data_IF_580081854424
#
_entry.id   IF_580081854424
#
_cell.length_a   1.000
_cell.length_b   1.000
_cell.length_c   1.000
_cell.angle_alpha   90.00
_cell.angle_beta   90.00
_cell.angle_gamma   90.00
#
_symmetry.space_group_name_H-M   'P 1'
#
loop_
_entity.id
_entity.type
_entity.pdbx_description
1 polymer ?
#
# COMPACT_ATOMS: atom_id res chain seq x y z
N UNK A 1 -19.20 31.18 33.88
CA UNK A 1 -18.19 31.16 33.16
C UNK A 1 -17.56 29.83 32.92
N UNK A 2 -17.34 29.57 31.22
CA UNK A 2 -16.47 28.43 30.82
C UNK A 2 -15.27 29.27 30.60
N UNK A 3 -14.75 28.99 31.27
CA UNK A 3 -12.67 29.09 31.30
C UNK A 3 -11.99 28.65 30.01
N UNK A 4 -11.76 29.41 28.99
CA UNK A 4 -11.17 29.15 27.44
C UNK A 4 -9.45 28.28 27.88
N UNK A 5 -9.73 27.18 27.50
CA UNK A 5 -8.20 26.66 27.70
C UNK A 5 -7.70 26.76 26.61
N UNK A 6 -6.40 28.09 26.85
CA UNK A 6 -5.13 28.40 25.64
C UNK A 6 -4.70 27.16 25.33
N UNK A 7 -5.17 27.25 23.85
CA UNK A 7 -4.55 25.75 23.38
C UNK A 7 -3.20 26.15 22.14
N UNK A 8 -2.12 25.79 23.47
CA UNK A 8 -0.82 26.04 22.06
C UNK A 8 -0.10 25.83 21.22
N UNK A 9 0.08 25.76 19.82
CA UNK A 9 -0.02 24.57 18.85
C UNK A 9 1.90 24.45 19.54
N UNK A 10 2.11 23.56 19.16
CA UNK A 10 3.28 23.28 19.54
C UNK A 10 4.34 22.71 18.09
N UNK A 11 3.84 21.83 17.28
CA UNK A 11 4.77 21.29 15.84
C UNK A 11 3.42 21.69 14.97
N UNK A 12 3.70 22.12 14.00
CA UNK A 12 2.57 21.65 12.19
C UNK A 12 3.48 20.99 11.68
N UNK A 13 3.30 19.97 10.87
CA UNK A 13 3.51 19.85 9.97
C UNK A 13 2.70 19.47 8.86
N UNK A 14 2.92 19.66 7.96
CA UNK A 14 2.51 19.30 6.74
C UNK A 14 1.48 17.82 6.24
N UNK A 15 0.76 17.56 5.96
CA UNK A 15 0.03 16.16 6.11
C UNK A 15 0.58 15.33 5.00
N UNK A 16 1.21 15.98 4.01
CA UNK A 16 1.83 15.11 2.32
C UNK A 16 2.95 14.39 3.00
N UNK A 17 3.55 14.60 4.11
CA UNK A 17 4.85 14.27 4.31
C UNK A 17 4.15 12.42 5.02
N UNK A 18 2.81 12.52 5.20
CA UNK A 18 1.97 11.34 5.55
C UNK A 18 2.23 10.27 4.39
N UNK A 19 1.93 10.76 3.11
CA UNK A 19 1.94 10.05 1.90
C UNK A 19 3.47 9.58 1.38
N UNK A 20 4.22 10.51 1.54
CA UNK A 20 5.69 10.44 1.19
C UNK A 20 6.02 9.42 2.08
N UNK A 21 6.13 9.18 3.13
CA UNK A 21 7.20 8.53 4.21
C UNK A 21 6.50 7.04 3.92
N UNK A 22 4.65 6.93 3.44
CA UNK A 22 4.11 5.67 2.80
C UNK A 22 4.96 5.35 2.02
N UNK A 23 4.81 6.34 0.84
CA UNK A 23 5.53 5.80 -0.44
C UNK A 23 7.26 5.74 -0.59
N UNK A 24 7.76 6.23 0.31
CA UNK A 24 9.71 5.85 0.10
C UNK A 24 9.10 4.15 1.31
N UNK A 25 8.89 4.30 2.03
CA UNK A 25 9.43 3.24 2.82
C UNK A 25 8.41 1.85 2.08
N UNK A 26 7.35 1.95 1.45
CA UNK A 26 6.93 0.74 0.64
C UNK A 26 7.50 0.42 -0.63
N UNK A 27 8.30 1.78 -1.03
CA UNK A 27 9.26 1.18 -2.37
C UNK A 27 10.57 0.82 -1.60
N UNK A 28 10.89 1.29 -0.60
CA UNK A 28 12.33 0.68 -0.13
C UNK A 28 11.95 -0.60 -0.10
N UNK A 29 11.20 -0.98 0.79
CA UNK A 29 10.63 -2.66 1.68
C UNK A 29 10.83 -3.50 -0.30
N UNK A 30 9.70 -3.39 -0.94
CA UNK A 30 10.09 -3.94 -2.70
C UNK A 30 11.16 -4.14 -3.20
N UNK A 31 12.16 -2.90 -3.21
CA UNK A 31 12.91 -2.93 -4.53
C UNK A 31 14.35 -3.17 -3.47
N UNK A 32 14.88 -3.05 -1.97
CA UNK A 32 16.21 -3.66 -1.39
C UNK A 32 15.61 -5.27 -1.49
N UNK A 33 14.29 -5.87 -1.01
CA UNK A 33 13.99 -7.09 -1.20
C UNK A 33 14.56 -7.58 -1.76
N UNK A 34 14.03 -6.96 -3.25
CA UNK A 34 14.03 -7.73 -4.53
C UNK A 34 15.77 -7.62 -4.81
N UNK A 35 16.83 -6.27 -4.70
CA UNK A 35 17.97 -6.49 -4.47
C UNK A 35 18.37 -7.38 -3.80
N UNK A 36 18.40 -7.40 -2.16
CA UNK A 36 19.51 -7.90 -1.74
C UNK A 36 18.63 -9.83 -1.90
N UNK A 37 17.44 -9.71 -2.49
CA UNK A 37 17.15 -11.62 -2.86
C UNK A 37 17.99 -11.90 -3.66
N UNK A 38 18.25 -11.15 -5.33
CA UNK A 38 18.55 -11.27 -5.86
C UNK A 38 20.34 -11.24 -6.06
N UNK A 39 20.92 -10.33 -4.91
CA UNK A 39 22.26 -10.78 -4.59
C UNK A 39 22.77 -11.87 -3.81
N UNK A 40 21.80 -12.47 -3.24
CA UNK A 40 21.73 -13.75 -2.17
C UNK A 40 21.79 -14.47 -2.25
N UNK A 41 20.27 -15.02 -2.69
CA UNK A 41 19.87 -16.17 -3.32
C UNK A 41 19.17 -16.37 -4.51
N UNK A 42 19.45 -15.61 -5.67
CA UNK A 42 19.13 -15.33 -7.22
C UNK A 42 18.59 -16.64 -7.63
N UNK A 43 18.98 -17.56 -7.90
CA UNK A 43 18.49 -18.83 -8.37
C UNK A 43 17.76 -19.73 -7.83
N UNK A 44 17.32 -19.27 -6.35
CA UNK A 44 16.83 -20.13 -5.74
C UNK A 44 15.34 -19.71 -5.66
N UNK A 45 15.43 -17.89 -5.84
CA UNK A 45 14.39 -16.95 -5.94
C UNK A 45 13.32 -17.30 -7.11
N UNK A 46 14.36 -17.24 -8.31
CA UNK A 46 13.54 -17.55 -9.49
C UNK A 46 12.81 -19.04 -9.98
N UNK A 47 13.42 -20.11 -8.92
CA UNK A 47 12.89 -21.29 -9.13
C UNK A 47 11.59 -21.21 -8.63
N UNK A 48 10.52 -22.19 -9.69
CA UNK A 48 9.38 -22.27 -9.63
C UNK A 48 9.07 -23.75 -9.25
N UNK A 49 7.90 -24.00 -9.59
CA UNK A 49 7.35 -25.92 -9.26
C UNK A 49 8.09 -26.67 -10.22
N UNK A 50 8.23 -26.43 -11.43
CA UNK A 50 8.55 -26.86 -12.41
C UNK A 50 9.93 -26.48 -13.11
N UNK A 51 10.67 -25.41 -13.09
CA UNK A 51 11.64 -24.47 -14.18
C UNK A 51 12.28 -23.97 -12.92
N UNK A 52 13.50 -23.36 -13.24
CA UNK A 52 14.46 -22.69 -12.75
C UNK A 52 15.33 -21.61 -14.03
N UNK A 53 16.28 -20.88 -13.73
CA UNK A 53 17.23 -20.17 -14.60
C UNK A 53 17.60 -21.42 -15.89
N UNK A 54 17.73 -21.14 -17.08
CA UNK A 54 17.71 -20.04 -17.58
C UNK A 54 16.23 -19.88 -17.98
N UNK A 55 15.32 -20.45 -17.56
CA UNK A 55 13.39 -20.25 -18.26
C UNK A 55 13.13 -19.52 -17.22
N UNK A 56 13.39 -19.47 -16.21
CA UNK A 56 12.80 -18.33 -15.41
C UNK A 56 14.15 -17.46 -14.59
N UNK A 57 13.54 -16.54 -14.93
CA UNK A 57 14.63 -15.33 -14.30
C UNK A 57 14.30 -14.16 -13.80
N UNK A 58 13.31 -13.66 -13.91
CA UNK A 58 12.29 -12.67 -12.93
C UNK A 58 11.75 -13.68 -11.17
N UNK A 59 12.19 -13.35 -10.36
CA UNK A 59 11.56 -13.65 -9.26
C UNK A 59 10.04 -13.13 -9.10
N UNK A 60 9.45 -13.98 -8.78
CA UNK A 60 8.10 -13.24 -7.90
C UNK A 60 8.31 -12.44 -6.66
N UNK A 61 7.32 -11.66 -6.55
CA UNK A 61 6.81 -10.78 -5.18
C UNK A 61 7.02 -11.68 -4.11
N UNK A 62 6.30 -12.93 -4.23
CA UNK A 62 6.24 -13.70 -2.93
C UNK A 62 7.65 -14.75 -2.83
N UNK A 63 8.21 -14.78 -3.94
CA UNK A 63 9.64 -15.78 -3.79
C UNK A 63 10.58 -14.53 -3.04
N UNK A 64 10.50 -13.44 -3.83
CA UNK A 64 11.75 -12.50 -3.70
C UNK A 64 11.59 -11.60 -1.55
N UNK A 65 10.11 -11.76 -1.76
CA UNK A 65 9.75 -11.33 0.07
C UNK A 65 9.71 -11.73 1.23
N UNK A 66 9.13 -13.34 0.91
CA UNK A 66 8.49 -14.92 1.64
C UNK A 66 9.56 -15.61 2.06
N UNK A 67 11.17 -15.73 1.03
CA UNK A 67 11.41 -17.25 1.09
C UNK A 67 12.82 -17.06 2.37
N UNK A 68 13.69 -16.23 2.16
CA UNK A 68 14.75 -16.20 2.26
C UNK A 68 15.13 -14.74 3.59
N UNK A 69 16.21 -15.13 4.31
CA UNK A 69 17.05 -14.08 5.08
C UNK A 69 17.89 -13.64 4.07
N UNK A 70 18.28 -12.68 4.21
CA UNK A 70 18.31 -11.39 4.85
C UNK A 70 16.98 -10.26 4.18
N UNK A 71 16.63 -10.89 2.61
CA UNK A 71 15.76 -10.38 2.24
C UNK A 71 14.43 -10.35 2.57
N UNK A 72 13.69 -11.10 3.00
CA UNK A 72 12.63 -11.23 4.09
C UNK A 72 12.44 -10.47 5.81
N UNK A 73 13.65 -10.69 5.86
CA UNK A 73 13.67 -9.51 7.36
C UNK A 73 13.60 -8.27 7.28
N UNK A 74 14.48 -7.78 6.32
CA UNK A 74 14.88 -6.25 5.60
C UNK A 74 13.21 -5.76 5.08
N UNK A 75 12.29 -6.70 4.37
CA UNK A 75 11.34 -6.64 3.99
C UNK A 75 9.99 -6.08 4.80
N UNK A 76 9.95 -6.94 5.72
CA UNK A 76 8.90 -7.24 6.96
C UNK A 76 9.14 -5.81 7.85
N UNK A 77 10.68 -5.56 7.88
CA UNK A 77 10.40 -3.92 9.04
C UNK A 77 10.62 -2.85 8.38
N UNK A 78 10.74 -2.82 7.00
CA UNK A 78 10.54 -1.91 6.11
C UNK A 78 8.98 -1.43 5.42
N UNK A 79 7.85 -2.83 5.86
CA UNK A 79 6.92 -2.76 5.66
C UNK A 79 6.16 -2.09 7.30
N UNK A 80 6.67 -2.76 8.62
CA UNK A 80 6.38 -2.75 9.78
C UNK A 80 6.73 -0.71 9.82
N UNK A 81 7.28 -0.36 9.32
CA UNK A 81 7.67 1.01 9.07
C UNK A 81 6.56 1.72 7.96
N UNK A 82 6.31 1.03 7.30
CA UNK A 82 4.99 1.39 5.88
C UNK A 82 3.82 1.81 7.08
N UNK A 83 3.63 1.05 7.91
CA UNK A 83 2.07 0.63 8.52
C UNK A 83 1.52 1.73 9.04
N UNK A 84 2.15 2.81 9.69
CA UNK A 84 2.12 4.17 10.56
C UNK A 84 1.76 4.95 9.77
N UNK A 85 1.99 4.93 8.49
CA UNK A 85 2.05 6.36 7.32
C UNK A 85 0.53 5.77 6.91
N UNK A 86 0.66 4.22 6.83
CA UNK A 86 -0.86 3.80 5.82
C UNK A 86 -1.99 3.72 6.53
N UNK A 87 -1.85 3.70 7.85
CA UNK A 87 -3.18 3.74 8.81
C UNK A 87 -3.71 5.48 8.88
N UNK A 88 -2.32 6.54 8.98
CA UNK A 88 -2.64 7.90 9.02
C UNK A 88 -3.14 8.24 8.02
N UNK A 89 -2.90 7.76 6.35
CA UNK A 89 -3.21 7.91 5.36
C UNK A 89 -5.06 7.65 4.90
N UNK A 90 -5.10 6.43 5.70
CA UNK A 90 -6.37 5.53 5.56
C UNK A 90 -7.64 6.89 6.28
N UNK A 91 -6.82 7.44 7.57
CA UNK A 91 -7.49 8.23 8.52
C UNK A 91 -7.76 9.37 7.79
N UNK A 92 -6.83 10.25 7.35
CA UNK A 92 -6.49 11.11 6.59
C UNK A 92 -7.60 11.51 5.47
N UNK A 93 -7.75 10.34 4.89
CA UNK A 93 -8.66 10.16 3.79
C UNK A 93 -9.54 10.52 3.98
N UNK A 94 -10.30 9.72 5.21
CA UNK A 94 -11.82 10.07 5.83
C UNK A 94 -11.92 11.36 5.84
N UNK A 95 -10.92 11.56 7.06
CA UNK A 95 -11.58 13.03 7.33
C UNK A 95 -11.40 14.39 6.03
N UNK A 96 -10.44 14.31 5.26
CA UNK A 96 -10.58 14.76 3.90
C UNK A 96 -11.72 14.80 3.55
N UNK A 97 -12.03 13.87 2.58
CA UNK A 97 -13.65 13.55 1.90
C UNK A 97 -14.83 13.83 3.20
N UNK A 98 -15.02 13.74 4.11
CA UNK A 98 -16.20 14.04 4.83
C UNK A 98 -16.13 15.00 5.29
N UNK A 99 -14.92 15.95 6.25
CA UNK A 99 -14.93 16.98 6.84
C UNK A 99 -14.53 17.93 6.02
N UNK A 100 -13.66 18.31 5.63
CA UNK A 100 -12.79 19.69 4.69
C UNK A 100 -13.70 19.70 3.48
N UNK A 101 -13.49 18.47 2.37
CA UNK A 101 -13.98 18.90 1.09
C UNK A 101 -15.38 18.68 1.04
N UNK A 102 -15.42 17.80 1.64
CA UNK A 102 -17.16 16.84 1.94
C UNK A 102 -17.98 16.69 0.71
N UNK A 103 -16.99 16.15 -0.23
CA UNK A 103 -17.26 15.27 -1.44
C UNK A 103 -18.25 13.90 -1.16
N UNK A 104 -17.82 13.32 -0.22
CA UNK A 104 -18.35 11.94 0.50
C UNK A 104 -19.52 12.20 1.58
N UNK A 105 -20.42 11.29 1.38
CA UNK A 105 -21.99 11.15 2.74
C UNK A 105 -20.94 10.76 4.05
N UNK A 106 -20.90 10.89 4.69
CA UNK A 106 -20.72 10.22 6.36
C UNK A 106 -21.00 9.15 6.17
N UNK A 107 -21.95 8.36 5.40
CA UNK A 107 -22.19 6.91 5.19
C UNK A 107 -20.98 6.29 4.21
N UNK A 108 -20.52 6.35 3.46
CA UNK A 108 -19.88 6.12 2.58
C UNK A 108 -18.19 6.27 2.61
N UNK A 109 -18.08 7.33 3.30
CA UNK A 109 -16.80 7.69 3.92
C UNK A 109 -16.69 6.78 5.17
N UNK A 110 -17.46 5.84 5.79
CA UNK A 110 -17.16 5.26 6.45
C UNK A 110 -16.86 4.07 5.96
N UNK A 111 -17.63 3.71 5.58
CA UNK A 111 -17.63 2.63 4.57
C UNK A 111 -16.25 2.42 3.81
N UNK A 112 -15.64 3.68 3.12
CA UNK A 112 -14.30 3.70 2.50
C UNK A 112 -12.99 3.54 3.47
N UNK A 113 -13.44 3.80 4.85
CA UNK A 113 -12.58 4.07 5.85
C UNK A 113 -11.70 2.32 6.27
N UNK A 114 -13.60 1.92 6.36
CA UNK A 114 -13.34 0.46 7.12
C UNK A 114 -12.72 -0.32 5.68
N UNK A 115 -13.02 -0.06 4.31
CA UNK A 115 -11.96 -1.42 3.43
C UNK A 115 -10.55 -0.77 3.19
N UNK A 116 -10.89 0.34 3.53
CA UNK A 116 -8.83 0.95 3.77
C UNK A 116 -8.14 0.36 4.95
N UNK A 117 -8.67 0.14 5.97
CA UNK A 117 -8.12 -0.63 6.83
C UNK A 117 -7.87 -2.16 6.83
N UNK A 118 -9.03 -2.60 6.54
CA UNK A 118 -8.98 -4.16 6.16
C UNK A 118 -7.99 -4.30 5.38
N UNK A 119 -7.81 -3.79 4.14
CA UNK A 119 -7.00 -3.40 3.27
C UNK A 119 -5.62 -3.69 3.76
N UNK A 120 -5.37 -2.74 4.55
CA UNK A 120 -4.22 -2.71 4.99
C UNK A 120 -4.04 -3.67 6.29
N UNK A 121 -4.81 -3.92 6.79
CA UNK A 121 -4.67 -5.57 7.74
C UNK A 121 -4.19 -6.70 6.37
N UNK A 122 -4.73 -7.05 6.05
CA UNK A 122 -4.55 -7.80 4.71
C UNK A 122 -3.52 -8.20 4.36
N UNK A 123 -2.77 -6.63 3.99
CA UNK A 123 -1.23 -6.34 3.61
C UNK A 123 -0.52 -7.01 4.44
N UNK A 124 -0.83 -7.14 5.80
CA UNK A 124 0.28 -7.43 6.92
C UNK A 124 0.17 -8.83 6.90
N UNK A 125 -1.45 -9.20 6.71
CA UNK A 125 -1.51 -10.90 6.77
C UNK A 125 -0.54 -11.52 5.60
N UNK A 126 -0.62 -10.94 4.20
CA UNK A 126 0.41 -11.98 3.50
C UNK A 126 1.62 -11.61 3.43
N UNK A 127 2.39 -10.22 3.80
CA UNK A 127 3.33 -9.94 4.30
C UNK A 127 4.28 -10.94 5.15
N UNK A 128 3.62 -11.09 6.47
CA UNK A 128 4.07 -11.51 7.91
C UNK A 128 4.03 -13.47 7.97
N UNK A 129 2.40 -13.22 7.58
CA UNK A 129 2.61 -14.79 7.06
C UNK A 129 2.65 -14.87 5.65
N UNK A 130 4.01 -15.79 5.21
CA UNK A 130 4.45 -15.75 4.09
C UNK A 130 4.11 -17.63 3.53
N UNK A 131 4.28 -17.15 1.93
CA UNK A 131 3.66 -18.43 1.46
C UNK A 131 4.73 -19.59 1.80
N UNK A 132 5.69 -19.18 1.97
CA UNK A 132 6.34 -20.81 2.60
C UNK A 132 5.99 -21.08 4.18
N UNK A 133 5.22 -20.43 4.75
CA UNK A 133 5.32 -20.49 6.30
C UNK A 133 3.61 -21.11 6.10
N UNK A 134 2.85 -20.26 5.65
CA UNK A 134 1.50 -21.15 5.18
C UNK A 134 1.04 -20.69 4.25
N UNK A 135 0.68 -21.20 3.31
CA UNK A 135 0.13 -21.17 1.60
C UNK A 135 -1.56 -20.86 1.97
N UNK A 136 -2.03 -21.56 2.75
CA UNK A 136 -3.66 -21.24 2.43
C UNK A 136 -3.57 -19.71 3.06
N UNK A 137 -3.22 -19.34 4.54
CA UNK A 137 -3.44 -17.82 5.12
C UNK A 137 -2.94 -17.00 3.94
N UNK A 138 -1.70 -16.77 3.83
CA UNK A 138 -1.08 -15.84 2.40
C UNK A 138 -2.35 -15.95 1.68
N UNK A 139 -2.58 -16.82 0.69
CA UNK A 139 -3.30 -16.55 -0.17
C UNK A 139 -4.61 -15.83 -0.14
N UNK A 140 -5.43 -16.23 1.10
CA UNK A 140 -6.29 -15.51 2.07
C UNK A 140 -6.24 -14.08 2.03
N UNK A 141 -4.95 -14.03 2.76
CA UNK A 141 -5.25 -12.22 3.04
C UNK A 141 -4.92 -11.63 1.93
N UNK A 142 -3.91 -12.41 0.94
CA UNK A 142 -4.02 -11.52 -0.56
C UNK A 142 -4.95 -11.46 -1.13
N UNK A 143 -6.02 -12.48 -1.09
CA UNK A 143 -7.17 -12.57 -2.04
C UNK A 143 -7.89 -10.96 -1.53
N UNK A 144 -8.27 -11.19 -0.12
CA UNK A 144 -8.92 -10.09 0.37
C UNK A 144 -7.97 -8.45 0.44
N UNK A 145 -6.75 -8.27 0.12
CA UNK A 145 -6.06 -7.67 0.05
C UNK A 145 -6.63 -7.00 -1.43
N UNK A 146 -6.72 -7.71 -2.22
CA UNK A 146 -7.09 -7.57 -4.02
C UNK A 146 -8.27 -6.97 -4.13
N UNK A 147 -9.21 -8.10 -3.72
CA UNK A 147 -10.58 -7.55 -3.38
C UNK A 147 -11.49 -5.89 -2.69
N UNK A 148 -10.30 -5.69 -1.87
CA UNK A 148 -10.43 -4.67 -0.98
C UNK A 148 -10.03 -3.35 -1.94
N UNK A 149 -8.84 -3.55 -2.52
CA UNK A 149 -8.04 -2.92 -3.83
C UNK A 149 -9.08 -2.19 -4.73
N UNK A 150 -9.89 -2.68 -5.63
CA UNK A 150 -10.89 -2.06 -6.24
C UNK A 150 -11.94 -0.91 -5.60
N UNK A 151 -12.86 -1.59 -4.27
CA UNK A 151 -13.78 -0.16 -3.49
C UNK A 151 -12.64 0.50 -3.25
N UNK A 152 -11.78 0.41 -2.82
CA UNK A 152 -10.70 1.40 -2.35
C UNK A 152 -10.06 2.16 -3.39
N UNK A 153 -9.56 1.58 -4.28
CA UNK A 153 -9.10 2.62 -5.80
C UNK A 153 -10.06 3.57 -6.19
N UNK A 154 -11.48 2.76 -6.49
CA UNK A 154 -12.84 3.56 -7.23
C UNK A 154 -12.84 4.47 -6.20
N UNK A 155 -13.38 4.52 -4.84
CA UNK A 155 -14.08 4.75 -3.46
C UNK A 155 -13.48 6.13 -3.43
N UNK A 156 -11.87 5.95 -3.55
CA UNK A 156 -10.79 7.50 -3.64
C UNK A 156 -11.05 8.20 -4.88
N UNK A 157 -11.22 7.60 -6.27
CA UNK A 157 -11.50 8.00 -7.42
C UNK A 157 -13.00 8.57 -7.14
N UNK A 158 -13.73 8.21 -6.93
CA UNK A 158 -15.37 8.93 -6.71
C UNK A 158 -15.24 10.20 -5.93
N UNK A 159 -14.36 9.71 -4.88
CA UNK A 159 -14.84 11.16 -3.83
C UNK A 159 -13.59 11.75 -3.80
N UNK A 160 -12.84 12.41 -4.40
CA UNK A 160 -11.62 12.99 -4.89
C UNK A 160 -12.00 14.24 -5.23
N UNK A 161 -11.60 15.26 -4.89
CA UNK A 161 -11.91 17.01 -5.38
C UNK A 161 -11.84 16.79 -6.71
N UNK A 162 -12.64 17.83 -7.49
CA UNK A 162 -12.72 17.82 -8.76
C UNK A 162 -11.47 19.21 -9.01
N UNK A 163 -11.01 19.45 -8.26
CA UNK A 163 -10.34 20.38 -8.20
C UNK A 163 -9.25 20.57 -8.90
N UNK A 164 -8.65 19.24 -8.75
CA UNK A 164 -7.63 19.12 -8.96
C UNK A 164 -7.11 18.26 -10.04
N UNK A 165 -7.30 18.22 -11.33
CA UNK A 165 -7.62 17.54 -12.58
C UNK A 165 -6.57 16.52 -13.06
N UNK A 166 -5.24 16.69 -12.16
CA UNK A 166 -3.84 16.25 -12.03
C UNK A 166 -4.09 15.03 -11.25
N UNK A 167 -4.40 15.03 -10.56
CA UNK A 167 -4.53 13.64 -9.09
C UNK A 167 -5.29 13.05 -9.98
N UNK A 168 -6.96 13.33 -10.16
CA UNK A 168 -7.86 12.72 -11.12
C UNK A 168 -7.52 11.80 -12.15
N UNK A 169 -6.50 12.38 -13.19
CA UNK A 169 -6.13 11.83 -14.29
C UNK A 169 -5.32 11.09 -14.00
N UNK A 170 -4.03 10.76 -13.27
CA UNK A 170 -3.10 10.64 -12.41
C UNK A 170 -3.60 8.84 -11.93
N UNK A 171 -4.65 9.25 -11.31
CA UNK A 171 -5.85 8.42 -9.77
C UNK A 171 -6.12 6.98 -11.06
N UNK A 172 -7.07 7.84 -12.16
CA UNK A 172 -7.58 6.89 -13.36
C UNK A 172 -6.93 6.43 -14.00
N UNK A 173 -5.40 6.70 -14.57
CA UNK A 173 -4.77 5.90 -14.98
C UNK A 173 -4.27 4.82 -14.44
N UNK A 174 -3.50 4.86 -13.80
CA UNK A 174 -3.17 3.98 -12.59
C UNK A 174 -4.22 3.02 -12.04
N UNK A 175 -5.30 3.53 -11.70
CA UNK A 175 -6.94 1.79 -11.16
C UNK A 175 -6.92 1.64 -12.94
N UNK A 176 -6.66 2.08 -13.72
CA UNK A 176 -7.20 1.38 -15.34
C UNK A 176 -5.61 0.75 -15.70
N UNK A 177 -4.55 1.08 -15.36
CA UNK A 177 -3.50 0.41 -15.72
C UNK A 177 -3.58 -1.19 -14.67
N UNK A 178 -3.92 -0.84 -13.54
CA UNK A 178 -3.62 -2.05 -12.22
C UNK A 178 -4.93 -2.69 -12.49
N UNK A 179 -6.07 -2.58 -12.77
CA UNK A 179 -7.18 -3.65 -13.00
C UNK A 179 -6.75 -4.13 -14.56
N UNK A 180 -6.86 -2.95 -15.44
CA UNK A 180 -5.85 -3.89 -17.21
C UNK A 180 -5.07 -4.96 -17.36
N UNK A 181 -4.01 -4.72 -15.57
CA UNK A 181 -2.88 -5.42 -15.99
C UNK A 181 -3.22 -7.38 -15.20
N UNK A 182 -4.46 -7.29 -14.57
CA UNK A 182 -4.70 -8.68 -14.29
C UNK A 182 -4.97 -9.59 -14.94
N UNK A 183 -5.91 -8.84 -16.61
CA UNK A 183 -5.86 -10.30 -17.33
C UNK A 183 -4.76 -10.95 -17.61
N UNK A 184 -3.98 -9.95 -18.02
CA UNK A 184 -2.52 -10.87 -18.71
C UNK A 184 -2.04 -12.00 -17.56
N UNK A 185 -1.73 -11.09 -16.20
CA UNK A 185 -1.30 -11.93 -15.29
C UNK A 185 -1.71 -13.13 -15.04
N UNK A 186 -3.62 -13.12 -14.90
CA UNK A 186 -3.80 -14.41 -14.61
C UNK A 186 -3.85 -15.66 -16.29
N UNK A 187 -4.05 -15.23 -16.68
CA UNK A 187 -3.39 -15.66 -18.10
C UNK A 187 -2.13 -16.48 -18.39
N UNK A 188 -1.36 -15.78 -17.47
CA UNK A 188 0.22 -16.22 -17.48
C UNK A 188 0.82 -16.93 -16.18
N UNK A 189 -0.43 -17.02 -15.12
CA UNK A 189 -0.32 -17.75 -14.39
C UNK A 189 -0.95 -19.14 -14.44
N UNK A 190 -2.20 -19.05 -15.37
CA UNK A 190 -2.59 -20.27 -15.71
C UNK A 190 -1.76 -21.09 -17.01
N UNK A 191 -1.09 -20.43 -18.03
CA UNK A 191 0.11 -21.09 -18.57
C UNK A 191 1.18 -21.74 -17.56
N UNK A 192 1.85 -21.18 -16.62
CA UNK A 192 2.52 -21.33 -15.92
C UNK A 192 2.11 -23.24 -14.95
N UNK A 193 0.69 -22.83 -14.57
CA UNK A 193 0.38 -23.46 -13.92
C UNK A 193 -0.26 -24.90 -14.32
N UNK A 194 -1.09 -25.09 -14.98
CA UNK A 194 -1.81 -25.95 -15.98
C UNK A 194 -1.03 -26.03 -16.87
N UNK A 195 -0.59 -25.44 -17.89
CA UNK A 195 -0.16 -26.05 -19.18
C UNK A 195 1.77 -25.78 -19.17
N UNK A 196 2.14 -25.74 -17.80
CA UNK A 196 3.51 -25.58 -17.44
C UNK A 196 4.62 -24.96 -18.51
N UNK A 197 4.52 -23.93 -19.10
CA UNK A 197 4.70 -23.45 -20.31
C UNK A 197 5.89 -22.80 -19.67
N UNK A 198 6.79 -23.29 -19.90
CA UNK A 198 8.37 -22.71 -19.29
C UNK A 198 8.65 -21.19 -19.69
N UNK A 199 9.24 -20.13 -18.80
CA UNK A 199 9.30 -18.93 -18.98
C UNK A 199 7.82 -17.90 -18.57
N UNK A 200 6.82 -18.50 -18.53
CA UNK A 200 5.39 -18.02 -18.38
C UNK A 200 5.90 -17.35 -16.89
N UNK A 201 6.18 -17.63 -16.20
CA UNK A 201 6.36 -17.88 -14.53
C UNK A 201 6.95 -15.93 -14.37
N UNK A 202 7.94 -15.82 -15.02
CA UNK A 202 8.63 -14.75 -15.22
C UNK A 202 8.32 -13.30 -15.43
N UNK A 203 7.10 -14.05 -16.81
CA UNK A 203 6.49 -12.82 -17.04
C UNK A 203 5.32 -12.77 -16.14
N UNK A 204 4.63 -13.58 -15.91
CA UNK A 204 3.93 -13.63 -14.63
C UNK A 204 4.06 -12.49 -13.69
N UNK A 205 5.53 -13.07 -12.86
CA UNK A 205 6.28 -12.02 -12.35
C UNK A 205 6.10 -11.03 -12.56
N UNK A 206 6.53 -10.71 -13.31
CA UNK A 206 6.70 -9.11 -14.16
C UNK A 206 5.56 -8.09 -14.21
N UNK A 207 4.42 -9.12 -14.02
CA UNK A 207 2.88 -8.16 -14.31
C UNK A 207 2.69 -8.11 -12.18
N UNK A 208 2.90 -9.17 -11.28
CA UNK A 208 3.13 -8.92 -9.79
C UNK A 208 3.76 -7.72 -9.50
N UNK A 209 4.90 -7.44 -10.20
CA UNK A 209 5.72 -6.35 -9.97
C UNK A 209 5.00 -5.34 -10.46
N UNK A 210 4.69 -5.16 -11.47
CA UNK A 210 3.79 -3.66 -11.84
C UNK A 210 2.62 -3.48 -10.62
N UNK A 211 2.18 -4.35 -10.86
CA UNK A 211 0.78 -4.06 -9.56
C UNK A 211 1.39 -3.86 -8.49
N UNK A 212 2.73 -4.05 -7.86
CA UNK A 212 2.88 -3.37 -6.64
C UNK A 212 3.11 -1.85 -6.66
N UNK A 213 4.00 -1.66 -8.23
CA UNK A 213 4.33 -0.52 -8.43
C UNK A 213 2.78 0.53 -8.91
N UNK A 214 1.87 0.32 -9.39
CA UNK A 214 1.02 1.10 -9.63
C UNK A 214 -0.03 1.71 -8.36
N UNK A 215 -0.44 0.12 -7.38
CA UNK A 215 -0.87 0.81 -5.95
C UNK A 215 0.26 1.59 -5.31
N UNK A 216 1.36 1.33 -5.03
CA UNK A 216 1.74 2.49 -4.11
C UNK A 216 1.92 3.72 -4.83
N UNK A 217 2.21 4.34 -6.04
CA UNK A 217 1.66 5.27 -6.83
C UNK A 217 0.69 5.30 -6.69
N UNK A 218 -0.77 4.66 -6.61
CA UNK A 218 -2.04 5.48 -6.71
C UNK A 218 -1.93 6.26 -5.47
N UNK A 219 -1.72 5.21 -4.18
CA UNK A 219 -1.31 5.97 -2.61
C UNK A 219 -0.77 7.30 -2.71
N UNK A 220 0.25 7.08 -3.22
CA UNK A 220 1.29 8.76 -3.75
C UNK A 220 0.95 9.52 -4.16
N UNK A 221 -0.71 9.40 -5.14
CA UNK A 221 -0.97 10.84 -5.13
C UNK A 221 -2.22 11.92 -4.50
N UNK A 222 -1.59 10.42 -3.12
CA UNK A 222 -2.49 11.56 -1.88
C UNK A 222 -1.91 12.50 -1.17
N UNK A 223 -0.42 12.95 -2.42
CA UNK A 223 0.41 13.71 -1.43
C UNK A 223 -0.45 15.23 -2.39
N UNK A 224 -1.27 15.32 -3.24
CA UNK A 224 -1.82 16.18 -3.87
C UNK A 224 -2.88 16.67 -3.24
N UNK A 225 -3.78 15.43 -2.93
CA UNK A 225 -4.95 16.71 -1.58
C UNK A 225 -4.30 16.48 -0.86
N UNK A 226 -3.12 16.30 -0.04
CA UNK A 226 -3.31 16.45 1.34
C UNK A 226 -2.24 17.88 1.51
N UNK A 227 -1.62 18.04 0.30
CA UNK A 227 -0.94 19.31 0.67
C UNK A 227 -1.70 21.21 1.37
N UNK A 228 -2.89 20.97 1.18
CA UNK A 228 -4.12 21.35 1.80
C UNK A 228 -4.41 21.28 3.47
N UNK A 229 -4.07 20.33 3.82
CA UNK A 229 -4.23 19.56 5.32
C UNK A 229 -2.83 19.99 6.21
N UNK A 230 -2.97 20.22 7.43
CA UNK A 230 -1.82 20.40 8.36
C UNK A 230 -1.76 19.50 9.72
N UNK A 231 -1.66 18.96 10.35
CA UNK A 231 -1.41 18.12 11.67
C UNK A 231 -1.03 19.24 12.26
N UNK A 232 -1.39 18.93 13.43
CA UNK A 232 -0.51 19.78 14.66
C UNK A 232 -0.84 19.45 15.68
N UNK A 233 0.27 19.14 16.57
CA UNK A 233 0.41 18.86 17.94
C UNK A 233 -0.05 20.09 18.85
N UNK A 234 -1.18 19.68 19.61
CA UNK A 234 -1.51 20.94 20.56
C UNK A 234 -1.17 20.21 22.27
N UNK A 235 -0.66 21.49 23.17
CA UNK A 235 -0.66 21.02 24.21
C UNK A 235 -1.60 21.86 24.89
N UNK A 236 -2.34 20.76 25.85
CA UNK A 236 -3.20 20.93 26.95
C UNK A 236 -3.01 21.31 27.99
N UNK A 237 -2.91 22.48 28.29
CA UNK A 237 -2.38 23.42 29.55
C UNK A 237 -3.39 23.00 30.91
N UNK A 238 -2.61 22.30 32.00
CA UNK A 238 -3.40 21.96 32.80
C UNK A 238 -3.90 23.44 33.84
N UNK A 239 -4.99 23.25 34.15
CA UNK A 239 -5.63 24.54 34.94
C UNK A 239 -4.33 24.94 36.18
N UNK A 240 -3.73 24.49 36.90
CA UNK A 240 -2.26 24.42 37.77
C UNK A 240 -1.55 25.59 37.63
N UNK A 241 -1.37 25.75 35.69
CA UNK A 241 -0.04 26.43 35.40
C UNK A 241 -0.78 27.65 34.96
N UNK A 242 -1.78 28.43 35.65
CA UNK A 242 -2.01 29.70 35.74
C UNK A 242 -2.10 30.80 36.76
N UNK A 243 -1.56 29.89 37.98
CA UNK A 243 -1.47 30.31 39.26
C UNK A 243 0.20 31.08 39.42
N UNK A 244 0.79 31.15 38.92
CA UNK A 244 2.24 31.46 38.89
C UNK A 244 2.78 32.32 38.13
#
# INVERSE_FOLDING_TARGET
MKGSIEKGTVVRVPAQYVSYSHTVFAYSAFFIALIIGCYTHYYKIVQNEYFGFPQEWLPSVSATTGDRYPARALFQILIALTSGPRFVLVGLWYLYTTVSIRTSTLFFGKFLFLVGMVRTVACGGWVYITSTDDHQTHDVAMTIYLLCTLPWQLGVLYTCSNTDTVAIKRRRMLTMTFFGTLPPMIYFFLQHKVYRVPGAYTIYAFFEWSLIIYDVAFDAVTAFDFKRLELQIIQRKSKHEMTV
#
